data_IF_996753539484
#
_entry.id   IF_996753539484
#
_cell.length_a   1.000
_cell.length_b   1.000
_cell.length_c   1.000
_cell.angle_alpha   90.00
_cell.angle_beta   90.00
_cell.angle_gamma   90.00
#
_symmetry.space_group_name_H-M   'P 1'
#
loop_
_entity.id
_entity.type
_entity.pdbx_description
1 polymer ?
#
# COMPACT_ATOMS: atom_id res chain seq x y z
N UNK A 1 -16.36 -1.89 3.30
CA UNK A 1 -15.32 -1.22 3.68
C UNK A 1 -14.02 -0.48 3.90
N UNK A 2 -14.29 0.22 3.57
CA UNK A 2 -12.71 1.23 2.85
C UNK A 2 -11.19 0.88 3.67
N UNK A 3 -10.61 0.20 3.74
CA UNK A 3 -9.50 0.00 4.27
C UNK A 3 -8.72 1.74 4.03
N UNK A 4 -7.99 2.14 4.97
CA UNK A 4 -7.61 3.41 4.28
C UNK A 4 -5.83 3.17 3.97
N UNK A 5 -5.53 4.00 3.00
CA UNK A 5 -3.87 3.54 2.41
C UNK A 5 -2.99 3.96 4.00
N UNK A 6 -3.20 5.09 5.16
CA UNK A 6 -2.32 5.51 5.96
C UNK A 6 -2.61 4.02 7.17
N UNK A 7 -3.79 3.13 7.17
CA UNK A 7 -3.80 2.00 8.28
C UNK A 7 -2.79 1.10 7.67
N UNK A 8 -3.11 0.43 6.39
CA UNK A 8 -1.91 -0.37 6.22
C UNK A 8 -0.55 -0.09 6.48
N UNK A 9 -0.05 1.58 6.06
CA UNK A 9 1.25 1.85 6.28
C UNK A 9 1.32 1.69 8.41
N UNK A 10 0.94 2.38 8.36
CA UNK A 10 0.60 2.18 10.21
C UNK A 10 1.10 0.73 10.45
N UNK A 11 0.31 -0.52 9.89
CA UNK A 11 -0.05 -1.61 9.90
C UNK A 11 1.64 -2.68 9.72
N UNK A 12 2.25 -1.79 8.38
CA UNK A 12 3.32 -1.93 8.16
C UNK A 12 4.65 -1.81 9.13
N UNK A 13 4.45 -0.51 9.41
CA UNK A 13 5.36 0.11 10.74
C UNK A 13 5.31 -0.82 11.51
N UNK A 14 4.23 -1.54 12.32
CA UNK A 14 4.43 -1.80 13.38
C UNK A 14 4.63 -3.51 13.46
N UNK A 15 4.66 -3.98 11.99
CA UNK A 15 5.29 -5.43 11.59
C UNK A 15 6.57 -5.14 11.57
N UNK A 16 7.05 -4.01 10.98
CA UNK A 16 9.09 -3.98 10.75
C UNK A 16 9.27 -3.83 12.35
N UNK A 17 8.47 -3.18 13.04
CA UNK A 17 9.06 -2.94 14.97
C UNK A 17 9.03 -4.35 15.46
N UNK A 18 8.05 -5.07 15.19
CA UNK A 18 7.66 -6.37 15.82
C UNK A 18 9.05 -7.32 15.39
N UNK A 19 9.54 -7.44 13.91
CA UNK A 19 10.90 -8.24 13.29
C UNK A 19 12.10 -8.16 14.05
N UNK A 20 12.36 -6.34 14.36
CA UNK A 20 13.35 -5.93 15.07
C UNK A 20 13.28 -6.50 16.80
N UNK A 21 12.28 -6.84 17.12
CA UNK A 21 12.46 -7.62 18.57
C UNK A 21 13.78 -8.65 18.60
N UNK A 22 14.53 -8.56 19.54
CA UNK A 22 14.99 -9.65 19.77
C UNK A 22 14.21 -11.16 20.15
N UNK A 23 14.53 -12.38 20.04
CA UNK A 23 13.87 -13.87 20.70
C UNK A 23 12.72 -14.35 19.90
N UNK A 24 12.84 -13.59 18.63
CA UNK A 24 11.45 -14.59 17.65
C UNK A 24 12.39 -15.11 16.64
N UNK A 25 11.61 -16.54 16.94
CA UNK A 25 12.14 -18.05 16.32
C UNK A 25 12.03 -17.25 14.45
N UNK A 26 12.66 -18.63 14.15
CA UNK A 26 12.76 -18.22 12.47
C UNK A 26 11.60 -18.72 11.99
N UNK A 27 10.52 -19.23 12.36
CA UNK A 27 9.10 -19.60 11.86
C UNK A 27 8.31 -18.38 12.62
N UNK A 28 8.65 -17.82 13.13
CA UNK A 28 7.80 -16.59 13.51
C UNK A 28 8.51 -15.28 12.63
N UNK A 29 9.77 -15.35 12.35
CA UNK A 29 10.34 -14.28 11.62
C UNK A 29 9.36 -14.12 10.22
N UNK A 30 9.34 -15.85 9.86
CA UNK A 30 9.09 -16.26 8.43
C UNK A 30 7.52 -15.34 8.41
N UNK A 31 6.60 -16.24 8.71
CA UNK A 31 5.35 -15.42 9.30
C UNK A 31 5.19 -13.82 9.19
N UNK A 32 5.93 -13.12 9.85
CA UNK A 32 5.89 -11.63 9.96
C UNK A 32 6.31 -10.89 8.37
N UNK A 33 7.53 -11.92 7.85
CA UNK A 33 8.08 -11.64 6.29
C UNK A 33 7.21 -11.80 5.55
N UNK A 34 6.00 -12.81 5.63
CA UNK A 34 4.99 -13.02 4.68
C UNK A 34 4.06 -12.05 5.12
N UNK A 35 3.82 -11.66 6.45
CA UNK A 35 2.57 -10.69 6.56
C UNK A 35 2.71 -9.22 5.90
N UNK A 36 4.16 -9.27 6.21
CA UNK A 36 5.02 -7.81 5.29
C UNK A 36 5.07 -7.64 3.48
N UNK A 37 5.27 -8.81 3.16
CA UNK A 37 4.70 -8.85 1.91
C UNK A 37 3.31 -8.92 1.04
N UNK A 38 2.48 -9.13 1.89
CA UNK A 38 1.20 -9.31 1.86
C UNK A 38 0.55 -7.63 1.39
N UNK A 39 1.12 -6.93 2.46
CA UNK A 39 0.68 -5.75 3.06
C UNK A 39 1.40 -4.52 2.03
N UNK A 40 2.33 -5.18 1.72
CA UNK A 40 3.04 -4.05 0.39
C UNK A 40 2.33 -4.60 -0.76
N UNK A 41 1.68 -5.74 -1.01
CA UNK A 41 1.50 -5.73 -2.46
C UNK A 41 0.11 -4.79 -2.14
N UNK A 42 -0.47 -5.27 -1.35
CA UNK A 42 -1.91 -4.16 -1.12
C UNK A 42 -1.75 -2.68 -1.57
N UNK A 43 -0.61 -1.96 -0.74
CA UNK A 43 -0.31 -0.76 -0.54
C UNK A 43 -0.08 -0.26 -2.20
N UNK A 44 0.70 -1.10 -2.64
CA UNK A 44 1.31 -1.07 -4.22
C UNK A 44 -0.38 -0.85 -5.31
N UNK A 45 -0.91 -1.56 -4.95
CA UNK A 45 -1.98 -2.06 -6.07
C UNK A 45 -2.81 -0.75 -5.35
N UNK A 46 -2.95 -0.59 -4.56
CA UNK A 46 -4.03 0.80 -4.05
C UNK A 46 -3.40 2.55 -4.63
N UNK A 47 -1.91 2.02 -4.56
CA UNK A 47 -1.96 3.56 -5.16
C UNK A 47 -1.61 3.63 -6.28
N UNK A 48 -1.34 2.36 -7.31
CA UNK A 48 -1.62 2.23 -8.63
C UNK A 48 -3.12 2.58 -9.15
N UNK A 49 -3.95 1.98 -8.59
CA UNK A 49 -5.58 2.19 -8.45
C UNK A 49 -5.85 3.64 -8.34
N UNK A 50 -5.33 4.89 -7.52
CA UNK A 50 -5.33 5.81 -7.30
C UNK A 50 -4.82 6.56 -8.45
N UNK A 51 -3.72 6.08 -8.68
CA UNK A 51 -3.19 6.84 -10.14
C UNK A 51 -3.55 6.90 -11.22
N UNK A 52 -3.91 5.51 -11.25
CA UNK A 52 -5.18 5.22 -12.51
C UNK A 52 -6.45 6.31 -12.67
N UNK A 53 -6.97 6.50 -11.47
CA UNK A 53 -8.39 7.40 -11.71
C UNK A 53 -7.70 8.78 -11.44
N UNK A 54 -6.63 9.17 -10.97
CA UNK A 54 -5.82 10.69 -11.38
C UNK A 54 -5.50 11.24 -12.91
N UNK A 55 -4.86 9.57 -13.39
CA UNK A 55 -5.01 10.14 -14.88
C UNK A 55 -6.00 9.67 -16.04
N UNK A 56 -6.82 9.15 -15.65
CA UNK A 56 -8.04 9.18 -15.99
C UNK A 56 -9.11 10.88 -15.99
N UNK A 57 -8.79 11.59 -14.60
CA UNK A 57 -9.42 12.67 -14.54
C UNK A 57 -8.26 14.10 -15.40
N UNK A 58 -7.04 13.65 -15.65
CA UNK A 58 -5.93 14.59 -15.86
C UNK A 58 -6.67 14.72 -18.05
N UNK A 59 -7.20 13.20 -18.02
CA UNK A 59 -6.95 13.17 -19.93
C UNK A 59 -7.57 13.79 -19.91
N UNK A 60 -9.59 13.76 -18.84
CA UNK A 60 -10.37 14.28 -19.23
C UNK A 60 -10.37 15.90 -19.49
N UNK A 61 -10.12 16.21 -17.96
CA UNK A 61 -9.53 18.12 -18.07
C UNK A 61 -8.90 18.51 -19.38
N UNK A 62 -7.82 17.69 -20.05
CA UNK A 62 -7.49 17.91 -21.07
C UNK A 62 -7.62 17.95 -22.16
N UNK A 63 -8.40 16.34 -22.51
CA UNK A 63 -9.20 17.10 -23.73
C UNK A 63 -10.82 18.03 -23.60
N UNK A 64 -11.21 18.31 -22.51
CA UNK A 64 -12.02 19.63 -22.20
C UNK A 64 -11.10 20.91 -22.61
N UNK A 65 -10.45 21.03 -22.56
CA UNK A 65 -9.16 22.37 -22.45
C UNK A 65 -9.20 22.56 -23.98
N UNK A 66 -9.16 21.14 -24.34
CA UNK A 66 -8.29 21.42 -26.02
C UNK A 66 -9.86 21.65 -26.89
N UNK A 67 -11.00 21.08 -26.39
CA UNK A 67 -11.85 21.26 -27.63
C UNK A 67 -13.19 22.78 -26.99
N UNK A 68 -12.56 23.59 -26.52
CA UNK A 68 -13.04 24.80 -26.08
C UNK A 68 -13.12 26.04 -26.73
#
# INVERSE_FOLDING_TARGET
MKIILETLKVTKYFYELRLEKEGLTERERDKYLKALKIIEKIIKGKERSGEKRKNKRFIANEFVLINK
#
